data_IF_450002817448
#
_entry.id   IF_450002817448
#
_cell.length_a   1.000
_cell.length_b   1.000
_cell.length_c   1.000
_cell.angle_alpha   90.00
_cell.angle_beta   90.00
_cell.angle_gamma   90.00
#
_symmetry.space_group_name_H-M   'P 1'
#
loop_
_entity.id
_entity.type
_entity.pdbx_description
1 polymer ?
#
# COMPACT_ATOMS: atom_id res chain seq x y z
N UNK A 1 -2.45 10.57 6.37
CA UNK A 1 -1.53 9.60 7.43
C UNK A 1 -2.28 8.27 7.56
N UNK A 2 -1.43 7.95 7.32
CA UNK A 2 -1.34 5.83 7.37
C UNK A 2 -1.51 5.26 8.42
N UNK A 3 -0.21 5.74 9.09
CA UNK A 3 0.33 4.93 10.42
C UNK A 3 2.42 5.11 10.76
N UNK A 4 2.46 4.45 12.35
CA UNK A 4 3.64 5.05 12.17
C UNK A 4 3.86 3.21 12.34
N UNK A 5 4.95 3.18 12.79
CA UNK A 5 5.85 1.63 13.11
C UNK A 5 5.18 0.58 13.99
N UNK A 6 4.02 1.32 14.71
CA UNK A 6 3.61 0.65 15.67
C UNK A 6 2.26 0.04 14.99
N UNK A 7 1.56 0.49 13.12
CA UNK A 7 1.16 -0.10 13.29
C UNK A 7 1.49 -0.98 11.47
N UNK A 8 2.61 -0.63 11.29
CA UNK A 8 3.05 -1.26 9.88
C UNK A 8 3.44 -2.89 10.41
N UNK A 9 2.83 -3.33 9.28
CA UNK A 9 3.43 -5.05 9.31
C UNK A 9 4.90 -4.82 8.14
N UNK A 10 5.49 -5.79 8.34
CA UNK A 10 6.95 -6.26 7.22
C UNK A 10 6.34 -7.65 6.26
N UNK A 11 7.13 -7.71 5.85
CA UNK A 11 7.13 -9.24 5.02
C UNK A 11 6.79 -10.56 6.09
N UNK A 12 6.03 -11.30 5.62
CA UNK A 12 5.44 -12.37 6.09
C UNK A 12 4.81 -12.28 7.77
N UNK A 13 4.42 -11.05 7.78
CA UNK A 13 3.24 -10.43 8.37
C UNK A 13 1.96 -10.40 8.47
N UNK A 14 0.88 -10.05 9.93
CA UNK A 14 -0.16 -10.22 9.63
C UNK A 14 -0.71 -8.94 9.67
N UNK A 15 -1.46 -8.84 8.49
CA UNK A 15 -2.65 -7.35 8.78
C UNK A 15 -3.88 -7.70 9.28
N UNK A 16 -4.40 -6.67 9.28
CA UNK A 16 -5.79 -6.96 9.80
C UNK A 16 -6.70 -6.32 8.78
N UNK A 17 -8.23 -6.99 9.25
CA UNK A 17 -9.36 -6.08 8.69
C UNK A 17 -10.07 -5.61 9.83
N UNK A 18 -11.09 -4.76 9.65
CA UNK A 18 -11.72 -4.23 10.62
C UNK A 18 -12.99 -5.20 11.32
N UNK A 19 -13.61 -5.33 12.47
CA UNK A 19 -14.35 -6.21 12.69
C UNK A 19 -16.24 -5.48 12.14
N UNK A 20 -15.80 -4.17 12.19
CA UNK A 20 -17.13 -3.34 11.96
C UNK A 20 -17.03 -2.97 10.55
N UNK A 21 -16.84 -3.86 9.46
CA UNK A 21 -16.99 -3.31 8.05
C UNK A 21 -16.93 -4.37 7.30
N UNK A 22 -17.70 -4.45 6.37
CA UNK A 22 -18.24 -5.12 5.57
C UNK A 22 -17.60 -6.01 4.39
N UNK A 23 -17.01 -4.38 3.93
CA UNK A 23 -15.81 -4.65 2.90
C UNK A 23 -14.78 -4.30 2.73
N UNK A 24 -13.69 -5.23 3.06
CA UNK A 24 -12.44 -4.77 3.37
C UNK A 24 -11.35 -5.24 2.56
N UNK A 25 -10.63 -5.06 1.50
CA UNK A 25 -9.57 -4.87 0.75
C UNK A 25 -8.15 -4.63 1.05
N UNK A 26 -7.35 -5.20 0.49
CA UNK A 26 -5.60 -4.60 0.03
C UNK A 26 -5.76 -3.19 -0.82
N UNK A 27 -4.87 -2.77 -0.93
CA UNK A 27 -4.69 -1.74 -2.03
C UNK A 27 -3.41 -1.96 -2.32
N UNK A 28 -2.75 -2.26 -3.26
CA UNK A 28 -1.36 -2.36 -3.39
C UNK A 28 -0.85 -0.75 -4.19
N UNK A 29 0.23 0.00 -3.75
CA UNK A 29 1.06 0.71 -3.85
C UNK A 29 2.28 0.36 -4.57
N UNK A 30 3.39 1.34 -5.04
CA UNK A 30 4.02 2.05 -5.26
C UNK A 30 4.48 2.53 -4.06
N UNK A 31 5.50 2.34 -3.04
CA UNK A 31 5.78 3.75 -2.18
C UNK A 31 7.38 4.08 -1.95
N UNK A 32 7.19 5.44 -1.90
CA UNK A 32 8.19 6.29 -2.46
C UNK A 32 8.97 6.32 -0.65
N UNK A 33 10.18 6.24 -0.81
CA UNK A 33 11.06 6.62 0.63
C UNK A 33 11.84 7.55 0.45
N UNK A 34 11.06 9.08 1.03
CA UNK A 34 11.36 10.22 1.14
C UNK A 34 12.51 10.31 2.34
N UNK A 35 13.76 10.88 2.05
CA UNK A 35 14.91 10.89 3.31
C UNK A 35 14.45 12.26 3.97
N UNK A 36 15.43 12.80 4.95
CA UNK A 36 15.12 13.73 5.81
C UNK A 36 15.59 15.17 4.89
N UNK A 37 15.96 15.04 3.70
CA UNK A 37 16.37 16.12 3.16
C UNK A 37 14.91 16.40 1.99
N UNK A 38 14.13 15.64 2.51
CA UNK A 38 12.93 15.66 1.07
C UNK A 38 12.98 15.40 -0.19
N UNK A 39 13.94 14.40 -0.13
CA UNK A 39 14.72 13.96 -1.84
C UNK A 39 13.74 12.09 -1.71
N UNK A 40 14.06 11.69 -3.05
CA UNK A 40 13.25 10.47 -3.06
C UNK A 40 14.62 10.02 -2.98
N UNK A 41 14.64 8.75 -2.29
CA UNK A 41 15.91 7.99 -2.05
C UNK A 41 15.39 6.70 -2.08
N UNK A 42 14.16 5.91 -2.16
CA UNK A 42 14.02 4.71 -3.01
C UNK A 42 12.61 4.68 -3.34
N UNK A 43 12.27 2.92 -2.88
CA UNK A 43 11.05 2.58 -3.39
C UNK A 43 10.58 1.13 -2.92
N UNK A 44 9.42 0.99 -1.97
CA UNK A 44 9.42 -0.24 -1.32
C UNK A 44 8.13 -0.26 -1.89
N UNK A 45 7.15 -1.68 -1.45
CA UNK A 45 5.85 -1.72 -1.77
C UNK A 45 4.91 -1.77 -0.55
N UNK A 46 4.12 -1.22 -0.75
CA UNK A 46 3.03 -0.39 0.18
C UNK A 46 1.41 -1.68 0.34
N UNK A 47 0.99 -1.80 1.61
CA UNK A 47 -0.30 -2.61 1.23
C UNK A 47 -1.24 -1.56 1.90
N UNK A 48 -1.89 -0.35 1.64
CA UNK A 48 -2.78 0.18 2.49
C UNK A 48 -4.21 -0.64 2.61
N UNK A 49 -4.42 -0.96 3.70
CA UNK A 49 -5.52 -2.02 4.09
C UNK A 49 -6.93 -1.21 4.50
N UNK A 50 -7.81 -1.21 3.37
CA UNK A 50 -9.16 -0.22 3.52
C UNK A 50 -10.31 -1.10 4.05
N UNK A 51 -11.15 -0.43 4.12
CA UNK A 51 -12.28 -0.85 4.92
C UNK A 51 -13.07 0.34 3.92
N UNK A 52 -13.71 -0.35 2.67
CA UNK A 52 -14.47 0.78 1.88
C UNK A 52 -15.45 1.10 1.96
N UNK A 53 -16.58 0.47 2.67
CA UNK A 53 -17.35 0.59 3.19
C UNK A 53 -17.76 1.80 4.10
N UNK A 54 -16.35 2.15 5.15
CA UNK A 54 -16.83 3.10 5.97
C UNK A 54 -15.96 4.46 5.06
N UNK A 55 -15.48 4.24 4.36
CA UNK A 55 -14.24 5.25 3.54
C UNK A 55 -15.20 5.88 2.55
N UNK A 56 -16.71 5.10 2.11
CA UNK A 56 -17.31 5.34 1.00
C UNK A 56 -18.84 6.13 1.81
N UNK A 57 -19.28 5.88 3.42
CA UNK A 57 -19.74 6.45 3.77
C UNK A 57 -19.67 8.01 4.17
N UNK A 58 -18.75 8.27 4.39
CA UNK A 58 -18.35 9.93 4.56
C UNK A 58 -16.84 10.20 4.70
N UNK A 59 -16.03 11.30 3.64
CA UNK A 59 -14.81 11.59 3.39
C UNK A 59 -14.44 11.53 5.19
N UNK A 60 -15.26 12.42 5.77
CA UNK A 60 -14.21 12.56 6.91
C UNK A 60 -13.96 11.45 8.14
N UNK A 61 -14.54 10.09 7.53
CA UNK A 61 -13.85 9.07 8.46
C UNK A 61 -12.73 7.67 7.35
N UNK A 62 -12.24 8.64 6.53
CA UNK A 62 -11.11 8.28 5.67
C UNK A 62 -10.15 8.03 6.97
N UNK A 63 -9.56 8.57 8.01
CA UNK A 63 -9.17 7.92 9.45
C UNK A 63 -9.35 6.60 9.73
N UNK A 64 -10.48 6.74 9.91
CA UNK A 64 -11.14 5.27 10.68
C UNK A 64 -11.12 4.09 9.38
N UNK A 65 -11.56 4.40 8.17
CA UNK A 65 -11.43 3.45 6.97
C UNK A 65 -9.84 2.66 7.10
N UNK A 66 -8.71 3.96 7.38
CA UNK A 66 -7.13 3.80 7.03
C UNK A 66 -6.25 3.39 8.09
N UNK A 67 -6.72 3.61 9.48
CA UNK A 67 -5.71 3.67 10.31
C UNK A 67 -6.19 2.70 11.44
N UNK A 68 -6.09 2.02 11.96
CA UNK A 68 -5.92 0.83 12.75
C UNK A 68 -4.96 0.28 12.91
N UNK A 69 -4.91 -0.86 14.22
CA UNK A 69 -3.14 -1.76 14.22
C UNK A 69 -3.41 -2.51 13.06
N UNK A 70 -2.16 -2.69 12.71
CA UNK A 70 -1.86 -3.79 11.29
C UNK A 70 -2.64 -3.34 10.29
N UNK A 71 -2.39 -2.09 9.61
CA UNK A 71 -3.22 -1.70 8.73
C UNK A 71 -2.56 -1.62 7.79
N UNK A 72 -1.26 -1.31 7.87
CA UNK A 72 -0.24 -0.40 6.89
C UNK A 72 0.96 -1.58 6.34
N UNK A 73 0.52 -2.26 5.55
CA UNK A 73 2.02 -3.25 4.94
C UNK A 73 2.63 -2.29 4.53
N UNK A 74 4.11 -2.80 4.80
CA UNK A 74 5.52 -2.77 4.03
C UNK A 74 6.34 -3.24 3.99
N UNK A 75 7.37 -3.43 2.45
CA UNK A 75 8.35 -4.17 2.38
C UNK A 75 7.94 -4.90 0.88
N UNK A 76 8.96 -5.73 0.24
CA UNK A 76 10.06 -6.64 1.33
C UNK A 76 10.77 -6.19 1.67
N UNK A 77 11.36 -5.10 0.59
CA UNK A 77 12.84 -4.26 0.98
C UNK A 77 12.89 -2.60 0.77
N UNK A 78 13.39 -1.76 1.06
CA UNK A 78 13.66 -0.36 0.35
C UNK A 78 14.95 -1.04 -1.11
N UNK A 79 14.22 -1.02 -2.33
CA UNK A 79 15.39 -0.82 -3.27
C UNK A 79 15.81 0.96 -3.86
N UNK A 80 17.18 1.04 -3.52
CA UNK A 80 17.60 2.37 -3.32
C UNK A 80 18.52 1.98 -5.16
N UNK A 81 18.11 3.11 -5.77
CA UNK A 81 18.29 3.12 -7.17
C UNK A 81 18.30 4.79 -7.65
N UNK A 82 19.88 5.18 -8.88
CA UNK A 82 19.88 5.88 -9.24
C UNK A 82 19.26 6.64 -9.85
N UNK A 83 18.11 5.51 -11.09
CA UNK A 83 17.08 5.45 -11.81
C UNK A 83 15.64 5.39 -11.21
N UNK A 84 15.23 6.60 -11.92
CA UNK A 84 13.54 5.75 -11.52
C UNK A 84 13.57 5.07 -12.04
N UNK A 85 12.11 4.17 -11.61
CA UNK A 85 11.32 2.88 -12.07
C UNK A 85 10.83 3.23 -13.53
N UNK A 86 10.94 2.12 -14.39
CA UNK A 86 10.58 2.40 -15.61
C UNK A 86 9.00 3.00 -15.71
N UNK A 87 7.93 3.57 -16.56
CA UNK A 87 6.75 3.60 -16.59
C UNK A 87 6.09 2.33 -16.61
N UNK A 88 6.66 1.40 -17.78
CA UNK A 88 6.02 0.18 -17.72
C UNK A 88 6.38 -0.80 -16.79
N UNK A 89 6.81 -0.47 -15.59
CA UNK A 89 6.69 -1.02 -14.51
C UNK A 89 5.60 -1.11 -14.04
N UNK A 90 4.98 -3.12 -14.05
CA UNK A 90 4.17 -3.45 -13.30
C UNK A 90 4.17 -3.44 -11.80
N UNK A 91 2.82 -3.10 -11.20
CA UNK A 91 2.44 -3.49 -9.88
C UNK A 91 1.16 -4.36 -10.25
N UNK A 92 1.75 -5.89 -9.45
CA UNK A 92 0.51 -6.84 -9.24
C UNK A 92 0.00 -7.32 -7.94
N UNK A 93 -1.26 -7.44 -7.62
CA UNK A 93 -1.80 -8.21 -6.90
C UNK A 93 -2.57 -9.52 -6.97
N UNK A 94 -2.04 -10.74 -6.21
CA UNK A 94 -2.97 -11.83 -5.95
C UNK A 94 -3.31 -11.85 -4.86
N UNK A 95 -4.42 -12.49 -4.39
CA UNK A 95 -4.77 -13.35 -3.20
C UNK A 95 -5.53 -14.25 -3.34
N UNK A 96 -4.71 -14.90 -2.58
CA UNK A 96 -5.12 -16.33 -2.15
C UNK A 96 -5.61 -17.12 -0.96
N UNK A 97 -6.92 -17.80 -0.66
CA UNK A 97 -7.96 -18.03 -0.08
C UNK A 97 -7.68 -19.70 -0.10
N UNK A 98 -7.45 -20.58 1.01
CA UNK A 98 -7.33 -22.29 0.80
C UNK A 98 -6.22 -22.60 -0.14
N UNK A 99 -5.44 -22.24 -0.92
CA UNK A 99 -4.55 -22.51 -1.67
C UNK A 99 -4.97 -22.04 -3.36
N UNK A 100 -6.36 -21.40 -3.51
CA UNK A 100 -6.78 -21.12 -4.88
C UNK A 100 -6.55 -19.38 -4.52
N UNK A 101 -6.18 -19.10 -6.22
CA UNK A 101 -6.19 -17.94 -6.48
C UNK A 101 -7.77 -16.71 -6.49
N UNK A 102 -8.05 -16.73 -5.36
CA UNK A 102 -9.67 -15.36 -5.40
C UNK A 102 -9.34 -14.52 -5.81
N UNK A 103 -8.45 -13.64 -6.48
CA UNK A 103 -8.51 -12.16 -7.09
C UNK A 103 -6.58 -12.01 -7.56
N UNK A 104 -6.90 -11.59 -8.87
CA UNK A 104 -5.52 -11.20 -9.71
C UNK A 104 -5.88 -10.27 -10.24
N UNK A 105 -5.20 -8.63 -10.23
CA UNK A 105 -4.99 -7.54 -10.67
C UNK A 105 -3.45 -7.03 -10.93
N UNK A 106 -3.77 -6.48 -11.96
CA UNK A 106 -2.33 -5.48 -12.21
C UNK A 106 -2.76 -4.43 -12.76
N UNK A 107 -1.41 -3.39 -12.79
CA UNK A 107 -1.42 -1.87 -13.34
C UNK A 107 -0.14 -1.42 -13.55
N UNK A 108 0.24 -0.60 -14.61
CA UNK A 108 1.44 0.15 -14.49
C UNK A 108 1.94 1.77 -13.78
N UNK A 109 3.16 1.92 -13.47
CA UNK A 109 3.05 3.12 -12.83
C UNK A 109 3.24 4.43 -13.80
N UNK A 110 2.93 4.07 -15.19
CA UNK A 110 2.85 5.04 -16.06
C UNK A 110 1.30 5.42 -15.99
N UNK A 111 -0.16 4.37 -15.08
CA UNK A 111 -1.33 5.05 -15.30
C UNK A 111 -1.52 6.01 -13.73
N UNK A 112 -0.61 5.92 -13.20
CA UNK A 112 -0.42 7.47 -12.40
C UNK A 112 -0.69 8.74 -12.62
N UNK A 113 -1.62 9.13 -12.14
CA UNK A 113 -1.81 10.98 -12.89
C UNK A 113 -1.08 11.70 -12.48
N UNK A 114 -0.17 11.69 -11.02
CA UNK A 114 0.72 12.44 -10.55
C UNK A 114 1.85 12.16 -10.29
N UNK A 115 3.22 12.80 -10.97
CA UNK A 115 4.67 12.13 -10.98
C UNK A 115 5.22 12.18 -9.57
N UNK A 116 6.06 11.60 -9.23
CA UNK A 116 6.84 10.84 -8.04
C UNK A 116 6.91 12.60 -7.14
N UNK A 117 7.95 13.37 -8.17
CA UNK A 117 8.39 14.69 -7.91
C UNK A 117 7.06 15.38 -7.64
N UNK A 118 6.42 15.67 -7.61
CA UNK A 118 4.90 16.13 -7.18
C UNK A 118 4.28 16.15 -6.08
N UNK A 119 4.52 14.29 -6.05
CA UNK A 119 4.06 13.59 -5.24
C UNK A 119 4.59 14.06 -3.66
N UNK A 120 6.25 14.07 -3.97
CA UNK A 120 6.91 14.26 -3.09
C UNK A 120 7.16 15.27 -2.16
N UNK A 121 7.10 16.99 -3.30
CA UNK A 121 6.75 18.38 -3.25
C UNK A 121 5.90 18.15 -2.38
N UNK A 122 4.68 18.51 -2.61
CA UNK A 122 3.14 18.17 -1.70
C UNK A 122 3.50 17.76 0.10
N UNK A 123 4.68 16.48 -0.10
CA UNK A 123 4.13 15.78 0.96
C UNK A 123 5.22 16.73 1.93
N UNK A 124 6.17 17.78 1.62
CA UNK A 124 7.44 18.29 1.98
C UNK A 124 7.29 19.33 1.81
N UNK A 125 6.23 20.29 1.74
CA UNK A 125 6.02 22.00 1.59
C UNK A 125 6.25 22.37 3.18
N UNK A 126 5.28 21.62 3.67
CA UNK A 126 5.18 22.68 5.06
C UNK A 126 5.31 21.33 6.46
N UNK A 127 5.87 20.23 5.68
CA UNK A 127 6.02 18.78 6.92
C UNK A 127 7.42 18.33 6.73
N UNK A 128 8.49 18.36 8.18
CA UNK A 128 9.58 17.86 8.06
C UNK A 128 9.61 17.09 8.49
N UNK A 129 10.43 15.35 8.00
CA UNK A 129 10.45 14.07 8.31
C UNK A 129 11.60 13.98 8.93
N UNK A 130 12.19 14.04 10.07
CA UNK A 130 13.99 13.97 10.15
C UNK A 130 14.52 12.53 10.27
N UNK A 131 13.80 11.64 9.94
CA UNK A 131 13.86 9.86 10.11
C UNK A 131 13.36 9.61 8.71
N UNK A 132 13.02 10.47 7.75
CA UNK A 132 12.64 10.26 6.36
C UNK A 132 11.13 10.07 6.44
N UNK A 133 10.54 9.49 5.56
CA UNK A 133 8.94 8.92 5.53
C UNK A 133 8.69 7.80 4.24
N UNK A 134 7.98 6.91 4.40
CA UNK A 134 7.22 6.62 3.20
C UNK A 134 5.81 6.83 2.53
N UNK A 135 5.80 7.40 1.66
CA UNK A 135 4.53 7.80 1.20
C UNK A 135 4.30 6.52 -0.03
N UNK A 136 3.00 6.29 0.47
CA UNK A 136 2.23 5.22 -0.67
C UNK A 136 1.23 6.22 -1.83
N UNK A 137 1.51 5.82 -2.38
CA UNK A 137 1.29 6.92 -3.82
C UNK A 137 -0.21 6.77 -4.64
N UNK A 138 -0.83 5.60 -3.60
CA UNK A 138 -2.41 5.58 -4.34
C UNK A 138 -1.92 3.92 -5.21
N UNK A 139 -3.47 3.67 -5.63
CA UNK A 139 -3.81 2.09 -6.11
C UNK A 139 -5.10 2.70 -6.70
N UNK A 140 -5.34 2.06 -8.22
CA UNK A 140 -5.62 1.49 -8.95
C UNK A 140 -6.81 -0.24 -8.87
N UNK A 141 -5.94 -0.84 -8.59
CA UNK A 141 -6.30 -2.35 -8.21
C UNK A 141 -7.30 -2.67 -6.81
N UNK A 142 -8.99 -2.18 -6.71
CA UNK A 142 -9.29 -2.87 -5.65
C UNK A 142 -10.53 -3.85 -6.03
N UNK A 143 -10.26 -5.22 -5.45
CA UNK A 143 -11.42 -5.79 -5.90
C UNK A 143 -13.02 -5.65 -5.35
N UNK A 144 -13.44 -5.68 -6.42
CA UNK A 144 -15.20 -5.14 -6.66
C UNK A 144 -16.19 -5.94 -5.61
N UNK A 145 -17.24 -5.50 -4.81
CA UNK A 145 -18.14 -6.10 -4.24
C UNK A 145 -18.66 -7.76 -5.08
N UNK A 146 -18.81 -8.64 -5.09
CA UNK A 146 -19.38 -8.97 -3.58
C UNK A 146 -17.70 -9.70 -2.47
N UNK A 147 -16.24 -9.27 -3.19
CA UNK A 147 -15.44 -9.58 -2.47
C UNK A 147 -14.96 -8.78 -1.11
N UNK A 148 -14.75 -9.40 -0.33
CA UNK A 148 -14.00 -9.26 0.50
C UNK A 148 -13.14 -9.99 1.32
N UNK A 149 -12.40 -10.06 2.66
CA UNK A 149 -11.02 -10.50 2.98
C UNK A 149 -11.40 -11.11 3.66
N UNK A 150 -10.83 -11.74 4.27
CA UNK A 150 -11.09 -12.70 5.61
C UNK A 150 -9.98 -12.83 6.03
N UNK A 151 -10.51 -13.65 7.15
CA UNK A 151 -8.99 -14.33 7.61
C UNK A 151 -7.98 -15.40 7.36
N UNK A 152 -6.97 -15.78 7.43
CA UNK A 152 -6.26 -16.63 6.43
C UNK A 152 -5.91 -16.05 4.70
N UNK A 153 -6.27 -15.39 4.56
CA UNK A 153 -6.21 -14.86 3.04
C UNK A 153 -4.75 -14.40 3.11
N UNK A 154 -4.19 -15.14 1.79
CA UNK A 154 -2.47 -14.52 1.50
C UNK A 154 -2.53 -13.57 0.60
N UNK A 155 -1.85 -11.97 0.79
CA UNK A 155 -1.95 -10.98 -0.08
C UNK A 155 -0.71 -10.89 -0.61
N UNK A 156 -0.48 -11.45 -1.84
CA UNK A 156 0.64 -11.10 -2.51
C UNK A 156 1.19 -9.67 -3.47
N UNK A 157 1.73 -8.85 -3.34
CA UNK A 157 1.92 -7.55 -3.96
C UNK A 157 3.44 -7.69 -4.41
N UNK A 158 3.53 -7.70 -6.00
CA UNK A 158 4.44 -7.49 -6.55
C UNK A 158 4.92 -6.76 -7.65
N UNK A 159 5.98 -5.92 -7.30
CA UNK A 159 6.39 -5.00 -8.53
C UNK A 159 8.28 -5.09 -8.36
N UNK A 160 8.45 -5.58 -9.69
CA UNK A 160 9.73 -5.70 -10.49
C UNK A 160 9.98 -4.49 -10.13
N UNK A 161 11.77 -3.81 -10.16
CA UNK A 161 12.54 -5.06 -9.47
C UNK A 161 12.32 -5.15 -7.68
N UNK A 162 11.76 -4.43 -6.83
CA UNK A 162 11.77 -5.08 -5.77
C UNK A 162 11.38 -5.76 -5.10
N UNK A 163 10.61 -6.64 -5.71
CA UNK A 163 10.63 -7.89 -5.39
C UNK A 163 8.59 -8.55 -4.80
N UNK A 164 8.44 -9.12 -4.06
CA UNK A 164 7.25 -9.92 -3.56
C UNK A 164 6.71 -9.37 -2.28
N UNK A 165 5.80 -8.52 -1.72
CA UNK A 165 5.13 -8.61 -0.34
C UNK A 165 4.48 -9.25 -0.23
N UNK A 166 4.21 -10.17 0.91
CA UNK A 166 3.54 -11.12 1.18
C UNK A 166 3.26 -11.54 2.18
N UNK A 167 1.99 -10.96 2.75
CA UNK A 167 1.35 -10.61 4.03
C UNK A 167 -0.22 -11.84 4.18
N UNK A 168 -0.42 -12.18 5.55
CA UNK A 168 -1.73 -12.97 5.41
C UNK A 168 -2.73 -12.30 6.51
N UNK A 169 -3.80 -12.17 6.57
CA UNK A 169 -4.73 -11.64 7.24
C UNK A 169 -5.14 -12.29 8.60
N UNK A 170 -4.51 -11.62 9.47
CA UNK A 170 -5.42 -12.07 10.80
C UNK A 170 -6.54 -12.90 10.98
#
# INVERSE_FOLDING_TARGET
YKGNRLRSVGPGGKVRIRKDSFWNVPEPELTLFVNKHGELAGYSIGNDMSSRDIEGENPLYLPQAKVYDASAGLGPCLLVTEKPLEPNTIIAMEIVRNGESVFNGDTQISQMKRSHAELVDYLTREMSFPTGVYLMTGTCIVPDPPFTLQSGDSIHITIEPIGTLIQTVA
#
